data_IF_180765701205
#
_entry.id   IF_180765701205
#
_cell.length_a   1.000
_cell.length_b   1.000
_cell.length_c   1.000
_cell.angle_alpha   90.00
_cell.angle_beta   90.00
_cell.angle_gamma   90.00
#
_symmetry.space_group_name_H-M   'P 1'
#
loop_
_entity.id
_entity.type
_entity.pdbx_description
1 polymer ?
#
# COMPACT_ATOMS: atom_id res chain seq x y z
N UNK A 1 -12.98 -6.81 -9.56
CA UNK A 1 -13.52 -6.92 -7.98
C UNK A 1 -12.29 -7.96 -7.36
N UNK A 2 -11.89 -7.91 -6.10
CA UNK A 2 -10.94 -8.51 -5.50
C UNK A 2 -11.56 -9.97 -6.01
N UNK A 3 -10.33 -10.85 -5.83
CA UNK A 3 -10.49 -12.17 -6.21
C UNK A 3 -10.89 -12.87 -5.26
N UNK A 4 -10.88 -12.79 -4.18
CA UNK A 4 -11.34 -13.51 -2.28
C UNK A 4 -11.36 -11.75 -1.94
N UNK A 5 -12.98 -11.45 -1.50
CA UNK A 5 -13.02 -10.00 -0.98
C UNK A 5 -12.95 -10.40 0.44
N UNK A 6 -13.59 -11.49 1.08
CA UNK A 6 -13.32 -11.83 2.56
C UNK A 6 -11.62 -11.79 3.02
N UNK A 7 -10.99 -12.62 2.02
CA UNK A 7 -9.35 -12.08 2.35
C UNK A 7 -8.80 -10.68 1.83
N UNK A 8 -9.03 -10.73 1.26
CA UNK A 8 -8.80 -8.85 0.81
C UNK A 8 -8.89 -8.29 2.08
N UNK A 9 -10.52 -7.67 2.51
CA UNK A 9 -10.29 -7.20 3.41
C UNK A 9 -9.89 -7.46 4.33
N UNK A 10 -9.52 -8.72 5.07
CA UNK A 10 -8.46 -9.00 5.61
C UNK A 10 -7.18 -8.45 5.72
N UNK A 11 -6.63 -8.97 5.10
CA UNK A 11 -5.44 -8.57 4.51
C UNK A 11 -5.22 -6.97 4.68
N UNK A 12 -6.06 -6.36 3.74
CA UNK A 12 -5.90 -4.63 3.84
C UNK A 12 -6.27 -4.37 5.46
N UNK A 13 -7.04 -4.37 5.93
CA UNK A 13 -6.90 -4.14 7.26
C UNK A 13 -6.00 -4.33 8.18
N UNK A 14 -5.25 -5.57 7.83
CA UNK A 14 -3.88 -6.21 8.49
C UNK A 14 -2.81 -4.85 8.17
N UNK A 15 -2.63 -4.49 6.77
CA UNK A 15 -1.92 -3.84 6.00
C UNK A 15 -1.70 -2.33 6.51
N UNK A 16 -2.96 -1.72 6.33
CA UNK A 16 -3.18 -0.53 7.20
C UNK A 16 -2.85 -0.04 8.79
N UNK A 17 -2.83 -1.49 9.53
CA UNK A 17 -3.04 -1.16 10.75
C UNK A 17 -1.78 -1.77 11.38
N UNK A 18 -0.86 -2.26 10.56
CA UNK A 18 0.79 -2.33 11.23
C UNK A 18 1.35 -0.98 12.05
N UNK A 19 2.15 -1.32 13.11
CA UNK A 19 2.48 -0.55 13.88
C UNK A 19 3.02 0.74 13.21
N UNK A 20 3.58 0.92 11.83
CA UNK A 20 4.10 2.56 11.11
C UNK A 20 3.07 2.78 10.33
N UNK A 21 2.40 1.87 9.84
CA UNK A 21 1.19 2.68 9.04
C UNK A 21 0.47 3.40 10.12
N UNK A 22 -0.10 2.84 11.37
CA UNK A 22 -0.83 3.67 12.62
C UNK A 22 -0.13 5.24 12.78
N UNK A 23 1.75 4.65 12.92
CA UNK A 23 2.12 6.00 13.46
C UNK A 23 2.14 7.07 11.90
N UNK A 24 2.30 6.68 10.82
CA UNK A 24 1.69 7.51 9.76
C UNK A 24 -0.03 7.82 9.57
N UNK A 25 -0.63 7.60 10.25
CA UNK A 25 -2.32 7.18 10.03
C UNK A 25 -2.57 7.15 8.89
N UNK A 26 -1.64 5.71 8.43
CA UNK A 26 -2.45 5.74 6.83
C UNK A 26 -3.78 5.43 7.22
N UNK A 27 -4.33 5.57 5.86
CA UNK A 27 -6.32 5.29 5.95
C UNK A 27 -6.66 4.80 4.46
N UNK A 28 -7.15 4.33 3.60
CA UNK A 28 -7.44 3.63 2.70
C UNK A 28 -9.04 3.14 2.36
N UNK A 29 -9.19 3.28 0.81
CA UNK A 29 -10.46 2.31 0.32
C UNK A 29 -9.99 1.25 -0.33
N UNK A 30 -10.97 0.18 0.15
CA UNK A 30 -11.01 -0.96 -0.07
C UNK A 30 -12.02 -1.54 -1.30
N UNK A 31 -13.05 -0.36 -1.62
CA UNK A 31 -13.95 -1.04 -2.02
C UNK A 31 -13.98 -1.36 -3.73
N UNK A 32 -12.27 -1.26 -4.03
CA UNK A 32 -11.70 -1.93 -5.36
C UNK A 32 -11.06 -2.93 -5.24
N UNK A 33 -10.32 -3.56 -6.20
CA UNK A 33 -9.56 -4.34 -6.55
C UNK A 33 -7.91 -3.73 -6.89
N UNK A 34 -7.85 -2.13 -6.72
CA UNK A 34 -7.12 -1.22 -7.05
C UNK A 34 -7.36 -0.17 -5.60
N UNK A 35 -6.97 -0.75 -4.60
CA UNK A 35 -7.58 0.28 -3.06
C UNK A 35 -6.55 1.64 -3.31
N UNK A 36 -7.07 2.88 -2.94
CA UNK A 36 -6.44 3.68 -2.61
C UNK A 36 -5.76 3.70 -1.39
N UNK A 37 -4.74 4.43 -1.05
CA UNK A 37 -3.68 4.33 0.33
C UNK A 37 -3.58 5.75 -0.03
N UNK A 38 -3.99 6.29 1.32
CA UNK A 38 -3.68 7.66 1.96
C UNK A 38 -3.42 7.93 3.01
N UNK A 39 -2.75 9.33 2.97
CA UNK A 39 -2.28 10.14 4.72
C UNK A 39 -2.82 11.51 4.66
N UNK A 40 -3.04 12.04 5.32
CA UNK A 40 -3.46 13.64 5.69
C UNK A 40 -1.78 14.47 5.83
N UNK A 41 -1.99 15.39 5.33
CA UNK A 41 -0.59 16.05 5.23
C UNK A 41 -0.94 16.45 6.45
N UNK A 42 0.35 16.47 7.20
CA UNK A 42 0.87 17.15 8.80
C UNK A 42 1.97 17.23 8.96
N UNK A 43 2.78 18.78 9.84
CA UNK A 43 3.93 18.55 10.05
C UNK A 43 4.91 17.90 10.57
N UNK A 44 4.65 17.13 11.19
CA UNK A 44 5.28 15.03 11.62
C UNK A 44 5.97 14.79 10.40
N UNK A 45 5.15 14.89 9.08
CA UNK A 45 5.31 14.26 8.02
C UNK A 45 6.42 14.95 7.30
N UNK A 46 7.04 16.13 7.14
CA UNK A 46 7.88 17.09 7.03
C UNK A 46 8.97 16.34 6.45
N UNK A 47 9.12 16.51 5.67
CA UNK A 47 11.04 16.70 5.71
C UNK A 47 12.33 18.00 6.21
N UNK A 48 11.67 18.90 6.45
CA UNK A 48 11.58 20.26 7.01
C UNK A 48 10.51 21.15 7.38
N UNK A 49 10.36 21.70 8.13
CA UNK A 49 9.23 22.94 8.61
C UNK A 49 9.56 23.91 7.82
N UNK A 50 10.81 24.08 7.32
CA UNK A 50 11.42 25.84 6.70
C UNK A 50 10.88 25.36 4.96
N UNK A 51 11.04 23.89 4.48
CA UNK A 51 10.54 23.96 3.24
C UNK A 51 9.07 23.49 3.14
N UNK A 52 8.42 23.10 3.70
CA UNK A 52 6.72 22.52 3.75
C UNK A 52 6.87 21.16 2.88
N UNK A 53 8.08 20.72 2.45
CA UNK A 53 8.14 19.34 1.68
C UNK A 53 7.60 18.13 2.32
N UNK A 54 6.89 17.42 2.01
CA UNK A 54 6.66 15.86 2.40
C UNK A 54 8.22 14.98 2.13
N UNK A 55 8.68 14.31 3.42
CA UNK A 55 9.44 13.75 3.48
C UNK A 55 8.89 12.23 2.57
N UNK A 56 10.25 12.02 1.69
CA UNK A 56 10.22 11.41 0.64
C UNK A 56 9.64 9.74 1.39
N UNK A 57 10.78 9.67 2.14
CA UNK A 57 9.70 7.97 2.73
C UNK A 57 8.75 7.73 3.02
N UNK A 58 7.43 8.84 3.78
CA UNK A 58 6.13 9.03 3.60
C UNK A 58 5.52 8.23 2.11
N UNK A 59 6.45 8.92 0.75
CA UNK A 59 5.94 8.26 -0.19
C UNK A 59 6.18 7.47 -0.93
N UNK A 60 7.48 6.42 -0.24
CA UNK A 60 7.60 5.59 -0.24
C UNK A 60 6.82 4.61 0.65
N UNK A 61 6.38 4.80 1.65
CA UNK A 61 5.50 3.92 2.28
C UNK A 61 4.12 3.84 2.15
N UNK A 62 3.61 4.74 1.23
CA UNK A 62 2.48 4.54 0.71
C UNK A 62 2.36 4.03 -0.97
N UNK A 63 3.37 4.32 -1.37
CA UNK A 63 3.56 3.06 -2.65
C UNK A 63 4.07 1.65 -2.37
N UNK A 64 4.61 1.39 -1.40
CA UNK A 64 4.88 -0.13 -1.17
C UNK A 64 3.27 -0.77 -0.16
N UNK A 65 2.65 0.13 0.77
CA UNK A 65 1.46 -0.38 0.92
C UNK A 65 -0.06 -0.53 -0.31
N UNK A 66 0.57 0.93 -1.03
CA UNK A 66 -0.79 0.66 -2.26
C UNK A 66 -0.32 -0.97 -3.00
N UNK A 67 0.96 -1.07 -3.04
CA UNK A 67 1.35 -1.94 -3.98
C UNK A 67 1.41 -3.25 -3.62
N UNK A 68 1.32 -3.94 -1.85
CA UNK A 68 0.91 -4.94 -1.23
C UNK A 68 -0.59 -4.90 -1.16
N UNK A 69 -1.26 -4.05 -1.18
CA UNK A 69 -2.74 -3.99 -1.40
C UNK A 69 -3.22 -4.40 -2.43
N UNK A 70 -2.82 -3.66 -3.35
CA UNK A 70 -3.23 -4.71 -4.90
C UNK A 70 -3.14 -5.87 -5.38
N UNK A 71 -2.10 -6.41 -4.89
CA UNK A 71 -1.20 -7.58 -5.06
C UNK A 71 -2.13 -8.35 -4.28
N UNK A 72 -2.66 -8.27 -2.68
CA UNK A 72 -3.73 -8.74 -1.83
C UNK A 72 -4.65 -8.95 -2.82
N UNK A 73 -5.50 -8.28 -3.84
CA UNK A 73 -6.44 -7.92 -3.94
C UNK A 73 -6.82 -9.68 -5.29
N UNK A 74 -5.40 -9.64 -5.26
CA UNK A 74 -5.41 -10.70 -6.50
C UNK A 74 -5.39 -12.11 -6.05
N UNK A 75 -5.24 -12.10 -4.85
CA UNK A 75 -5.37 -14.12 -4.16
C UNK A 75 -6.27 -14.35 -3.88
N UNK A 76 -6.47 -15.53 -4.17
CA UNK A 76 -7.50 -16.45 -4.02
C UNK A 76 -6.90 -17.55 -2.21
N UNK A 77 -5.86 -17.27 -2.20
CA UNK A 77 -5.72 -17.75 -0.43
C UNK A 77 -4.75 -16.93 -0.01
N UNK A 78 -4.26 -17.52 1.56
CA UNK A 78 -3.12 -16.55 1.89
C UNK A 78 -1.56 -16.79 1.16
N UNK A 79 -1.02 -15.51 0.75
CA UNK A 79 0.44 -15.45 -0.10
C UNK A 79 1.23 -14.60 1.28
N UNK A 80 2.40 -14.85 1.18
CA UNK A 80 2.88 -14.11 1.88
C UNK A 80 3.52 -13.22 0.60
N UNK A 81 4.18 -11.29 1.11
CA UNK A 81 4.54 -10.76 0.06
C UNK A 81 6.05 -10.24 0.69
N UNK A 82 6.93 -9.56 -0.47
CA UNK A 82 8.26 -8.93 0.20
C UNK A 82 8.32 -8.37 -0.89
N UNK A 83 8.78 -7.21 -0.91
CA UNK A 83 9.06 -5.99 -2.06
C UNK A 83 10.22 -6.21 -2.35
N UNK A 84 10.76 -6.34 -3.82
CA UNK A 84 12.07 -6.86 -4.43
C UNK A 84 12.55 -5.84 -4.84
N UNK A 85 11.92 -5.00 -5.60
CA UNK A 85 12.73 -3.98 -5.89
C UNK A 85 11.55 -2.54 -5.88
N UNK A 86 12.22 -1.21 -5.73
CA UNK A 86 10.78 0.30 -5.76
C UNK A 86 11.85 1.17 -6.46
N UNK A 87 11.10 1.69 -7.61
CA UNK A 87 11.66 3.23 -7.58
C UNK A 87 10.74 4.42 -8.00
N UNK A 88 10.85 5.27 -7.34
CA UNK A 88 9.74 6.51 -7.04
C UNK A 88 10.62 7.10 -8.23
N UNK A 89 9.68 7.87 -8.95
CA UNK A 89 10.12 9.02 -10.16
C UNK A 89 9.20 10.30 -9.43
N UNK A 90 9.58 11.37 -9.07
CA UNK A 90 9.16 12.20 -8.69
C UNK A 90 8.83 13.36 -9.84
N UNK A 91 8.01 13.73 -10.08
CA UNK A 91 7.59 14.54 -11.05
C UNK A 91 7.10 16.57 -10.90
N UNK A 92 6.66 16.37 -9.81
CA UNK A 92 6.67 17.72 -8.72
C UNK A 92 6.38 17.71 -7.41
N UNK A 93 6.48 18.80 -7.07
CA UNK A 93 6.51 18.82 -5.54
C UNK A 93 5.19 18.91 -5.46
N UNK A 94 4.37 18.04 -4.46
CA UNK A 94 2.77 17.86 -3.96
C UNK A 94 2.17 19.07 -3.20
N UNK A 95 1.26 19.62 -3.49
CA UNK A 95 0.79 20.78 -2.89
C UNK A 95 0.66 20.58 -0.88
N UNK A 96 1.54 21.56 -0.38
CA UNK A 96 0.95 21.50 1.33
C UNK A 96 -0.22 21.37 1.56
N UNK A 97 -0.57 21.14 2.98
CA UNK A 97 -2.00 20.83 3.51
C UNK A 97 -3.15 20.29 2.62
N UNK A 98 -2.79 19.34 1.58
CA UNK A 98 -3.96 18.44 0.96
C UNK A 98 -3.01 17.17 1.40
N UNK A 99 -4.30 16.42 1.57
CA UNK A 99 -4.00 14.77 1.50
C UNK A 99 -2.99 14.54 0.79
N UNK A 100 -2.57 13.21 0.61
CA UNK A 100 -1.64 12.05 -0.35
C UNK A 100 -2.49 11.45 -0.64
N UNK A 101 -2.61 10.41 -1.84
CA UNK A 101 -3.11 9.08 -2.11
C UNK A 101 -2.40 8.24 -3.45
N UNK A 102 -2.35 7.33 -2.88
CA UNK A 102 -1.38 6.88 -3.52
C UNK A 102 -2.53 5.64 -4.05
N UNK A 103 -2.44 5.29 -6.26
CA UNK A 103 -3.77 3.89 -6.43
C UNK A 103 -2.46 3.07 -6.76
N UNK A 104 -2.19 1.64 -6.86
CA UNK A 104 -1.23 0.92 -7.47
C UNK A 104 -2.33 0.03 -9.02
N UNK A 105 -1.65 -0.22 -9.74
CA UNK A 105 -2.24 -1.29 -10.28
C UNK A 105 -0.94 -2.34 -10.38
N UNK A 106 -1.39 -3.55 -10.56
CA UNK A 106 -0.61 -5.15 -10.91
C UNK A 106 -0.63 -4.97 -12.48
N UNK A 107 0.57 -4.63 -13.71
CA UNK A 107 0.19 -4.88 -14.87
C UNK A 107 0.52 -6.28 -15.64
N UNK A 108 1.35 -6.72 -14.34
CA UNK A 108 1.80 -8.42 -14.88
C UNK A 108 2.51 -9.09 -13.72
N UNK A 109 1.88 -10.27 -13.61
CA UNK A 109 2.29 -10.86 -13.37
C UNK A 109 3.06 -12.34 -14.07
N UNK A 110 4.12 -12.96 -13.69
CA UNK A 110 4.89 -14.10 -13.61
C UNK A 110 5.43 -15.15 -12.90
N UNK A 111 5.12 -16.37 -12.77
CA UNK A 111 5.23 -17.23 -11.44
C UNK A 111 4.83 -16.27 -10.17
N UNK A 112 5.88 -16.32 -9.30
CA UNK A 112 5.93 -15.88 -7.73
C UNK A 112 6.21 -14.12 -8.04
N UNK A 113 6.41 -13.81 -9.35
CA UNK A 113 6.94 -12.33 -9.24
C UNK A 113 5.49 -11.36 -9.86
N UNK A 114 5.58 -10.54 -9.38
CA UNK A 114 4.47 -9.23 -9.84
C UNK A 114 4.75 -7.81 -10.18
N UNK A 115 4.37 -7.30 -10.96
CA UNK A 115 4.69 -5.93 -11.53
C UNK A 115 4.37 -5.10 -11.34
N UNK A 116 4.21 -3.66 -10.56
CA UNK A 116 3.33 -2.98 -10.35
C UNK A 116 3.84 -1.78 -10.70
N UNK A 117 2.79 -0.70 -10.67
CA UNK A 117 2.46 1.11 -11.34
C UNK A 117 2.39 1.41 -10.10
N UNK A 118 2.48 2.70 -9.84
CA UNK A 118 1.68 3.59 -8.70
C UNK A 118 1.50 5.04 -9.57
N UNK A 119 0.23 5.75 -8.91
CA UNK A 119 0.02 7.04 -8.84
C UNK A 119 -0.10 7.62 -7.87
N UNK A 120 1.14 8.59 -7.60
CA UNK A 120 0.76 9.33 -6.24
C UNK A 120 0.23 10.74 -6.68
N UNK A 121 -1.13 11.03 -5.73
CA UNK A 121 -2.16 12.29 -6.21
C UNK A 121 -2.33 13.04 -5.31
N UNK A 122 -3.31 14.52 -5.25
CA UNK A 122 -4.10 14.43 -4.51
C UNK A 122 -5.12 14.98 -5.09
N UNK A 123 -5.97 15.83 -5.69
CA UNK A 123 -7.50 16.28 -5.75
C UNK A 123 -7.41 15.56 -6.89
N UNK A 124 -6.41 15.52 -8.14
CA UNK A 124 -6.39 15.00 -9.59
C UNK A 124 -5.79 13.73 -9.75
N UNK A 125 -6.05 12.52 -10.14
CA UNK A 125 -5.65 11.20 -10.04
C UNK A 125 -4.80 11.27 -11.53
N UNK A 126 -5.33 12.28 -12.47
CA UNK A 126 -5.18 12.25 -13.85
C UNK A 126 -3.53 13.18 -13.74
N UNK A 127 -3.27 13.59 -12.56
CA UNK A 127 -2.14 14.73 -12.47
C UNK A 127 -1.06 14.44 -11.34
N UNK A 128 -0.55 13.19 -11.35
CA UNK A 128 0.02 12.27 -10.46
C UNK A 128 1.41 13.42 -9.93
N UNK A 129 1.57 13.65 -9.07
CA UNK A 129 3.40 14.55 -8.56
C UNK A 129 4.31 13.64 -8.68
N UNK A 130 4.15 12.18 -8.24
CA UNK A 130 4.89 11.01 -8.42
C UNK A 130 4.81 9.79 -9.25
N UNK A 131 5.65 8.86 -9.75
CA UNK A 131 5.17 7.58 -10.19
C UNK A 131 5.98 6.71 -9.38
N UNK A 132 5.71 5.42 -8.95
CA UNK A 132 5.93 4.25 -8.52
C UNK A 132 5.84 3.19 -9.59
N UNK A 133 7.03 2.42 -9.64
CA UNK A 133 7.21 0.86 -9.63
C UNK A 133 8.12 0.38 -9.34
N UNK A 134 7.30 -0.85 -8.74
CA UNK A 134 7.72 -2.29 -7.75
C UNK A 134 7.36 -3.48 -8.66
N UNK A 135 8.48 -4.53 -8.04
CA UNK A 135 8.32 -5.50 -7.94
C UNK A 135 7.87 -6.58 -6.55
N UNK A 136 7.63 -7.23 -6.81
CA UNK A 136 6.73 -8.28 -5.50
C UNK A 136 7.11 -9.52 -5.74
N UNK A 137 8.05 -10.28 -5.09
CA UNK A 137 7.89 -11.85 -4.82
C UNK A 137 6.37 -11.98 -4.18
N UNK A 138 5.85 -13.28 -4.16
CA UNK A 138 4.52 -13.57 -3.45
C UNK A 138 4.51 -15.27 -3.68
N UNK A 139 4.39 -15.73 -2.82
CA UNK A 139 4.35 -16.82 -2.64
C UNK A 139 3.03 -17.55 -1.51
N UNK A 140 2.27 -19.02 -2.15
CA UNK A 140 0.87 -19.41 -1.50
C UNK A 140 1.63 -20.02 0.25
N UNK A 141 1.08 -19.74 1.43
CA UNK A 141 1.33 -20.46 2.10
C UNK A 141 1.11 -21.79 2.68
N UNK A 142 1.96 -22.48 3.34
CA UNK A 142 1.33 -23.66 4.13
C UNK A 142 0.67 -23.57 4.61
N UNK A 143 -0.58 -24.78 4.72
CA UNK A 143 -1.91 -25.02 5.51
C UNK A 143 -1.31 -24.75 6.77
N UNK A 144 0.23 -25.19 7.12
CA UNK A 144 0.09 -24.70 9.25
C UNK A 144 0.83 -23.06 9.04
N UNK A 145 1.40 -22.29 8.29
CA UNK A 145 1.28 -21.04 7.82
C UNK A 145 0.05 -20.21 7.71
N UNK A 146 -0.85 -20.87 7.23
CA UNK A 146 -2.23 -20.16 7.03
C UNK A 146 -2.58 -20.44 8.41
N UNK A 147 -2.89 -21.33 9.11
CA UNK A 147 -3.27 -21.98 10.34
C UNK A 147 -3.07 -20.87 11.30
N UNK A 148 -2.06 -20.61 11.24
CA UNK A 148 -0.79 -19.66 12.62
C UNK A 148 -1.37 -18.50 11.98
N UNK A 149 -1.50 -17.67 10.87
CA UNK A 149 -1.68 -16.30 10.08
C UNK A 149 -3.46 -15.87 10.74
N UNK A 150 -4.16 -16.95 10.66
CA UNK A 150 -5.05 -16.59 10.95
C UNK A 150 -6.04 -16.48 12.15
N UNK A 151 -5.00 -17.67 13.30
CA UNK A 151 -4.84 -17.04 14.48
C UNK A 151 -4.58 -15.99 14.80
N UNK A 152 -3.39 -15.70 14.48
CA UNK A 152 -2.70 -14.04 14.82
C UNK A 152 -3.74 -12.63 14.65
N UNK A 153 -4.48 -13.14 13.57
CA UNK A 153 -4.94 -11.80 12.90
C UNK A 153 -6.82 -11.91 13.54
N UNK A 154 -6.90 -12.89 14.36
CA UNK A 154 -8.01 -13.12 15.02
C UNK A 154 -7.93 -12.49 16.79
N UNK A 155 -6.46 -12.43 17.12
CA UNK A 155 -6.12 -11.71 18.28
C UNK A 155 -5.93 -10.48 18.27
N UNK A 156 -5.46 -9.75 16.73
CA UNK A 156 -5.40 -8.30 16.86
C UNK A 156 -6.82 -8.04 16.51
N UNK A 157 -7.52 -8.42 15.90
CA UNK A 157 -9.24 -7.79 16.01
C UNK A 157 -9.72 -7.58 17.18
N UNK A 158 -9.31 -8.84 18.32
CA UNK A 158 -9.75 -8.76 20.00
C UNK A 158 -9.57 -7.84 20.60
N UNK A 159 -8.52 -7.06 20.37
CA UNK A 159 -7.69 -5.95 21.11
C UNK A 159 -8.52 -4.35 20.97
#
# INVERSE_FOLDING_TARGET
>A
MPANPVLFQTLFNHYINIPHCRWLKIYGDSSSDEPIISVDWRDELLESPKTGNIHGGVITTLVDMASACTLAALFQQFETTATLDMRIDYLMQPVPDQPIHVRAHCYRQEGSIAFIRSHCFQNDETRPFALGMSTFIHNPLTQAEQQALQAYLQQEQAK
#
